data_IF_945384827760
#
_entry.id   IF_945384827760
#
_cell.length_a   1.000
_cell.length_b   1.000
_cell.length_c   1.000
_cell.angle_alpha   90.00
_cell.angle_beta   90.00
_cell.angle_gamma   90.00
#
_symmetry.space_group_name_H-M   'P 1'
#
loop_
_entity.id
_entity.type
_entity.pdbx_description
1 polymer ?
#
# COMPACT_ATOMS: atom_id res chain seq x y z
N UNK A 1 0.47 -66.75 -13.89
CA UNK A 1 1.69 -65.73 -14.13
C UNK A 1 2.42 -65.54 -13.22
N UNK A 2 3.91 -65.38 -13.21
CA UNK A 2 4.67 -65.84 -12.07
C UNK A 2 4.59 -64.21 -11.60
N UNK A 3 4.38 -64.36 -10.37
CA UNK A 3 4.12 -62.64 -9.21
C UNK A 3 5.51 -62.00 -9.77
N UNK A 4 6.90 -62.74 -9.74
CA UNK A 4 7.85 -61.54 -10.51
C UNK A 4 7.49 -60.33 -10.90
N UNK A 5 7.33 -61.43 -12.28
CA UNK A 5 6.98 -60.52 -13.70
C UNK A 5 5.64 -59.69 -13.36
N UNK A 6 4.86 -59.97 -12.22
CA UNK A 6 3.80 -58.97 -12.12
C UNK A 6 4.01 -57.51 -11.42
N UNK A 7 5.19 -57.84 -10.20
CA UNK A 7 6.20 -56.44 -9.70
C UNK A 7 6.92 -55.74 -10.38
N UNK A 8 7.44 -56.85 -11.20
CA UNK A 8 8.62 -55.67 -12.51
C UNK A 8 7.87 -54.73 -13.07
N UNK A 9 6.53 -55.61 -13.49
CA UNK A 9 6.35 -54.45 -15.07
C UNK A 9 5.20 -53.21 -13.85
N UNK A 10 4.82 -53.61 -12.81
CA UNK A 10 3.94 -52.67 -11.87
C UNK A 10 4.99 -51.43 -11.44
N UNK A 11 6.78 -51.91 -11.09
CA UNK A 11 7.77 -50.96 -10.62
C UNK A 11 8.07 -50.00 -12.06
N UNK A 12 8.30 -50.69 -13.75
CA UNK A 12 8.43 -49.94 -14.50
C UNK A 12 7.27 -48.98 -14.97
N UNK A 13 5.84 -49.32 -14.82
CA UNK A 13 4.68 -48.27 -14.75
C UNK A 13 5.38 -47.36 -13.36
N UNK A 14 5.18 -47.30 -12.48
CA UNK A 14 5.46 -46.31 -11.62
C UNK A 14 6.64 -45.63 -12.23
N UNK A 15 8.02 -46.34 -12.51
CA UNK A 15 9.27 -45.46 -12.65
C UNK A 15 8.77 -44.67 -13.88
N UNK A 16 8.11 -44.65 -15.22
CA UNK A 16 7.36 -44.58 -16.59
C UNK A 16 6.67 -42.93 -16.06
N UNK A 17 5.46 -43.60 -14.65
CA UNK A 17 4.40 -42.23 -14.15
C UNK A 17 5.58 -41.35 -13.66
N UNK A 18 6.62 -41.45 -12.56
CA UNK A 18 6.92 -40.25 -12.27
C UNK A 18 8.30 -39.73 -13.19
N UNK A 19 8.90 -39.97 -13.90
CA UNK A 19 9.53 -39.74 -15.32
C UNK A 19 8.77 -38.72 -15.80
N UNK A 20 7.73 -39.54 -16.14
CA UNK A 20 6.64 -38.31 -17.02
C UNK A 20 5.83 -37.05 -16.24
N UNK A 21 5.97 -37.38 -14.51
CA UNK A 21 5.63 -36.19 -13.81
C UNK A 21 6.50 -35.26 -13.80
N UNK A 22 7.26 -35.33 -13.80
CA UNK A 22 9.11 -34.74 -14.25
C UNK A 22 9.33 -33.80 -15.19
N UNK A 23 9.00 -34.52 -16.29
CA UNK A 23 8.65 -33.86 -17.52
C UNK A 23 7.78 -32.60 -18.05
N UNK A 24 6.38 -32.82 -17.25
CA UNK A 24 5.47 -32.17 -17.42
C UNK A 24 6.11 -31.11 -16.19
N UNK A 25 6.49 -31.28 -15.27
CA UNK A 25 6.58 -29.86 -14.11
C UNK A 25 7.50 -29.29 -14.43
N UNK A 26 8.35 -29.18 -15.32
CA UNK A 26 9.76 -28.72 -16.18
C UNK A 26 9.11 -27.40 -16.95
N UNK A 27 7.42 -27.97 -17.50
CA UNK A 27 7.42 -27.40 -18.77
C UNK A 27 6.09 -26.07 -17.74
N UNK A 28 5.60 -26.25 -16.99
CA UNK A 28 4.67 -25.69 -15.80
C UNK A 28 5.34 -24.46 -14.92
N UNK A 29 6.72 -24.72 -14.77
CA UNK A 29 7.95 -23.65 -13.99
C UNK A 29 8.53 -22.66 -14.96
N UNK A 30 8.24 -23.11 -16.68
CA UNK A 30 8.53 -22.06 -17.38
C UNK A 30 7.56 -20.57 -17.57
N UNK A 31 7.18 -20.25 -16.23
CA UNK A 31 6.63 -18.97 -16.11
C UNK A 31 7.42 -17.63 -17.13
N UNK A 32 6.93 -17.45 -18.27
CA UNK A 32 7.49 -16.64 -18.81
C UNK A 32 7.38 -15.46 -18.22
N UNK A 33 8.59 -14.75 -17.43
CA UNK A 33 8.85 -14.12 -16.57
C UNK A 33 9.00 -13.05 -17.90
N UNK A 34 7.98 -12.66 -18.63
CA UNK A 34 7.44 -11.46 -19.25
C UNK A 34 7.68 -10.27 -18.46
N UNK A 35 8.83 -9.45 -18.06
CA UNK A 35 8.91 -8.41 -17.33
C UNK A 35 8.15 -7.52 -18.46
N UNK A 36 6.75 -7.69 -18.73
CA UNK A 36 5.91 -6.35 -19.22
C UNK A 36 5.48 -6.37 -17.79
N UNK A 37 6.06 -5.12 -17.56
CA UNK A 37 5.57 -4.22 -16.26
C UNK A 37 4.40 -3.60 -16.55
N UNK A 38 3.01 -4.38 -15.63
CA UNK A 38 2.14 -3.86 -16.01
C UNK A 38 1.81 -2.54 -16.11
N UNK A 39 1.48 -1.98 -17.18
CA UNK A 39 1.84 -0.55 -17.80
C UNK A 39 1.00 0.41 -16.39
N UNK A 40 0.18 -0.20 -15.96
CA UNK A 40 -1.07 0.31 -14.60
C UNK A 40 -1.08 -0.89 -13.19
N UNK A 41 -0.64 -0.04 -12.15
CA UNK A 41 -0.98 -1.09 -11.06
C UNK A 41 -2.37 -0.58 -10.24
N UNK A 42 -3.63 -1.51 -10.73
CA UNK A 42 -4.51 -0.63 -10.22
C UNK A 42 -5.11 -1.67 -8.61
N UNK A 43 -5.40 -0.85 -7.55
CA UNK A 43 -5.56 -1.24 -6.15
C UNK A 43 -6.47 -0.63 -5.60
N UNK A 44 -6.85 -1.05 -4.32
CA UNK A 44 -7.57 0.08 -3.55
C UNK A 44 -6.97 0.52 -2.29
N UNK A 45 -6.01 0.14 -2.16
CA UNK A 45 -4.80 0.67 -1.39
C UNK A 45 -3.38 -0.30 -2.05
N UNK A 46 -2.21 0.47 -1.46
CA UNK A 46 -1.32 0.27 -1.28
C UNK A 46 -0.45 0.53 -0.22
N UNK A 47 0.49 -0.66 0.68
CA UNK A 47 0.95 -0.34 1.60
C UNK A 47 2.56 -1.20 1.64
N UNK A 48 3.32 -0.11 2.28
CA UNK A 48 4.72 -0.71 2.63
C UNK A 48 4.81 -0.76 3.97
N UNK A 49 5.52 -2.38 4.54
CA UNK A 49 5.35 -2.49 5.67
C UNK A 49 7.21 -2.70 5.84
N UNK A 50 7.81 -2.13 7.05
CA UNK A 50 8.72 -3.09 7.84
C UNK A 50 8.61 -4.31 7.84
N UNK A 51 9.92 -4.88 8.17
CA UNK A 51 10.60 -6.17 8.68
C UNK A 51 9.57 -6.63 9.95
N UNK A 52 9.27 -5.75 10.46
CA UNK A 52 8.27 -6.07 11.57
C UNK A 52 6.94 -6.05 11.31
N UNK A 53 6.67 -5.78 9.94
CA UNK A 53 5.37 -5.62 9.12
C UNK A 53 4.36 -4.61 10.13
N UNK A 54 5.16 -3.53 10.38
CA UNK A 54 4.01 -2.48 10.73
C UNK A 54 4.15 -1.35 9.25
N UNK A 55 3.16 -0.94 9.18
CA UNK A 55 2.96 -0.16 7.73
C UNK A 55 3.33 1.39 8.03
N UNK A 56 4.70 1.51 7.21
CA UNK A 56 5.58 2.55 7.17
C UNK A 56 4.90 3.39 6.24
N UNK A 57 4.28 3.12 5.08
CA UNK A 57 3.64 4.11 4.12
C UNK A 57 2.63 3.62 3.85
N UNK A 58 1.18 4.30 3.40
CA UNK A 58 0.64 3.87 2.57
C UNK A 58 -0.40 5.29 2.17
N UNK A 59 -0.69 4.49 0.65
CA UNK A 59 -1.52 5.65 -0.22
C UNK A 59 -3.05 4.51 -0.16
N UNK A 60 -4.32 5.04 -0.03
CA UNK A 60 -6.02 4.96 0.01
C UNK A 60 -6.74 6.12 0.00
N UNK A 61 -7.65 5.25 -0.37
CA UNK A 61 -9.37 6.03 -1.17
C UNK A 61 -9.63 6.07 0.90
N UNK A 62 -9.60 7.00 1.43
CA UNK A 62 -10.52 6.95 3.00
C UNK A 62 -11.80 7.74 2.82
N UNK A 63 -12.76 6.75 2.99
CA UNK A 63 -14.43 7.09 2.62
C UNK A 63 -14.99 8.08 2.97
N UNK A 64 -16.03 9.15 2.85
CA UNK A 64 -16.46 10.25 3.71
C UNK A 64 -16.49 9.66 5.03
N UNK A 65 -16.64 10.48 6.43
CA UNK A 65 -16.91 10.43 7.38
C UNK A 65 -17.02 11.66 7.74
N UNK A 66 -17.69 11.63 9.10
CA UNK A 66 -17.91 12.77 9.90
C UNK A 66 -17.68 12.13 11.64
N UNK A 67 -16.76 13.28 11.67
CA UNK A 67 -16.11 13.34 12.92
C UNK A 67 -17.27 13.30 14.06
N UNK A 68 -17.58 12.47 15.30
CA UNK A 68 -18.64 12.58 15.54
C UNK A 68 -18.57 14.25 17.19
N UNK A 69 -17.33 13.65 17.31
CA UNK A 69 -17.40 15.13 18.37
C UNK A 69 -17.09 16.11 18.28
N UNK A 70 -17.21 16.53 16.79
CA UNK A 70 -17.07 18.31 16.30
C UNK A 70 -18.43 18.00 14.89
N UNK A 71 -19.15 17.37 14.76
CA UNK A 71 -19.56 17.24 13.39
C UNK A 71 -19.13 17.21 12.54
N UNK A 72 -17.74 17.59 12.14
CA UNK A 72 -17.41 17.96 10.78
C UNK A 72 -16.95 16.38 9.92
N UNK A 73 -17.49 17.17 9.20
CA UNK A 73 -17.46 16.19 7.76
C UNK A 73 -16.19 16.19 7.12
N UNK A 74 -15.65 15.11 6.74
CA UNK A 74 -14.95 14.70 6.19
C UNK A 74 -14.93 14.00 4.13
N UNK A 75 -15.25 14.51 3.32
CA UNK A 75 -15.33 14.44 2.23
C UNK A 75 -14.39 12.86 1.78
N UNK A 76 -14.89 12.13 0.98
CA UNK A 76 -13.94 11.00 0.29
C UNK A 76 -12.43 11.82 0.02
N UNK A 77 -11.44 11.11 0.10
CA UNK A 77 -10.00 11.42 0.03
C UNK A 77 -8.91 10.86 -0.17
N UNK A 78 -8.35 10.63 -1.41
CA UNK A 78 -6.78 9.84 -1.53
C UNK A 78 -5.87 10.50 -0.74
N UNK A 79 -5.64 9.73 -0.37
CA UNK A 79 -4.60 9.94 1.06
C UNK A 79 -3.16 9.05 1.36
N UNK A 80 -2.25 9.78 0.93
CA UNK A 80 -0.58 9.22 0.89
C UNK A 80 -0.57 9.70 1.98
N UNK A 81 0.40 9.09 3.13
CA UNK A 81 0.85 8.79 4.44
C UNK A 81 2.16 8.13 4.43
N UNK A 82 3.00 9.02 5.26
CA UNK A 82 4.33 8.28 5.74
C UNK A 82 4.33 8.47 6.97
N UNK A 83 4.55 7.18 7.58
CA UNK A 83 4.34 7.05 9.09
C UNK A 83 5.64 6.30 10.03
N UNK A 84 5.88 6.94 10.87
CA UNK A 84 7.07 6.60 11.96
C UNK A 84 7.24 5.53 12.91
N UNK A 85 8.18 5.12 13.12
CA UNK A 85 8.24 3.61 13.70
C UNK A 85 7.29 3.54 14.92
N UNK A 86 6.98 4.54 15.78
CA UNK A 86 6.03 4.42 16.48
C UNK A 86 4.30 4.29 15.83
N UNK A 87 4.25 4.80 14.53
CA UNK A 87 2.90 4.47 14.17
C UNK A 87 2.31 5.77 13.91
N UNK A 88 2.80 6.51 14.06
CA UNK A 88 2.58 8.05 13.86
C UNK A 88 2.62 8.67 12.19
N UNK A 89 1.53 9.13 11.83
CA UNK A 89 1.78 10.03 10.21
C UNK A 89 2.51 11.12 10.40
N UNK A 90 3.72 11.30 10.18
CA UNK A 90 4.38 12.47 9.83
C UNK A 90 4.06 13.18 8.62
N UNK A 91 3.83 12.92 7.73
CA UNK A 91 3.64 13.16 6.41
C UNK A 91 2.42 12.51 5.89
N UNK A 92 0.95 13.67 5.46
CA UNK A 92 0.01 13.31 4.66
C UNK A 92 -0.09 14.44 3.42
N UNK A 93 -0.64 13.53 2.54
CA UNK A 93 -0.65 14.48 1.04
C UNK A 93 -2.40 13.98 0.69
N UNK A 94 -3.44 14.91 0.65
CA UNK A 94 -4.13 14.67 0.49
C UNK A 94 -5.30 15.18 -0.82
N UNK A 95 -6.10 14.52 -1.58
CA UNK A 95 -6.74 15.09 -2.10
C UNK A 95 -8.61 14.72 -2.00
N UNK A 96 -9.11 15.64 -2.59
CA UNK A 96 -10.89 15.52 -2.45
C UNK A 96 -11.67 16.24 -3.00
N UNK A 97 -12.64 16.29 -3.15
CA UNK A 97 -13.81 17.26 -3.57
C UNK A 97 -13.36 18.54 -3.41
N UNK A 98 -13.06 18.82 -1.91
CA UNK A 98 -13.22 20.56 -1.29
C UNK A 98 -11.53 20.48 -1.81
N UNK A 99 -10.63 20.32 -1.86
CA UNK A 99 -9.33 20.59 -2.23
C UNK A 99 -8.04 19.25 -2.08
N UNK A 100 -7.09 20.41 -2.14
CA UNK A 100 -5.82 19.54 -1.60
C UNK A 100 -4.77 19.82 -0.73
N UNK A 101 -3.85 18.75 -0.21
CA UNK A 101 -2.94 19.51 0.74
C UNK A 101 -2.19 18.58 1.16
N UNK A 102 -0.97 19.38 1.73
CA UNK A 102 0.19 18.44 2.77
C UNK A 102 0.19 19.28 3.53
N UNK A 103 0.60 18.03 4.49
CA UNK A 103 0.44 18.30 5.94
C UNK A 103 1.97 17.45 6.92
N UNK A 104 2.67 18.70 7.64
CA UNK A 104 4.01 17.44 7.78
C UNK A 104 4.00 17.67 10.28
N UNK A 105 3.96 16.50 10.50
CA UNK A 105 3.51 16.82 11.46
C UNK A 105 5.24 16.52 12.62
N UNK A 106 5.39 17.32 13.66
CA UNK A 106 6.24 17.19 14.14
C UNK A 106 5.99 15.82 15.74
N UNK A 107 7.34 15.98 16.36
CA UNK A 107 7.25 15.19 17.70
C UNK A 107 5.87 15.22 18.81
N UNK A 108 4.97 16.79 18.74
CA UNK A 108 3.91 16.98 19.63
C UNK A 108 2.98 16.41 18.62
N UNK A 109 2.61 15.58 18.22
CA UNK A 109 1.37 15.47 17.65
C UNK A 109 0.82 16.36 16.57
N UNK A 110 1.51 17.91 17.17
CA UNK A 110 0.41 18.93 16.14
C UNK A 110 1.10 19.38 14.39
N UNK A 111 0.27 19.74 14.09
CA UNK A 111 0.62 19.99 12.65
C UNK A 111 1.41 21.01 12.52
N UNK A 112 2.84 21.05 12.44
CA UNK A 112 4.10 22.24 11.62
C UNK A 112 3.67 22.95 10.72
N UNK A 113 3.47 22.09 9.55
CA UNK A 113 3.37 22.97 8.49
C UNK A 113 2.32 22.30 7.89
N UNK A 114 1.17 23.04 7.16
CA UNK A 114 0.47 22.74 6.16
C UNK A 114 0.04 23.64 5.27
N UNK A 115 0.25 22.93 3.66
CA UNK A 115 -0.15 23.84 2.54
C UNK A 115 -1.33 23.11 2.10
N UNK A 116 -2.26 24.18 1.50
CA UNK A 116 -3.61 23.81 1.27
C UNK A 116 -3.81 24.86 -0.03
N UNK A 117 -4.61 24.35 -0.87
CA UNK A 117 -5.63 24.70 -1.95
C UNK A 117 -6.90 24.37 -2.49
N UNK A 118 -7.98 25.24 -2.31
CA UNK A 118 -9.22 24.71 -2.19
C UNK A 118 -9.90 25.98 -3.07
N UNK A 119 -11.28 26.07 -3.57
CA UNK A 119 -12.41 26.66 -4.36
C UNK A 119 -11.55 28.43 -3.61
N UNK A 120 -10.96 28.23 -2.64
CA UNK A 120 -11.21 30.16 -1.82
C UNK A 120 -9.60 30.50 -2.21
N UNK A 121 -9.04 29.48 -2.93
CA UNK A 121 -7.43 29.91 -3.12
C UNK A 121 -6.28 28.50 -2.32
N UNK A 122 -4.98 29.58 -2.19
CA UNK A 122 -3.98 28.60 -1.32
C UNK A 122 -3.39 29.16 -0.10
N UNK A 123 -2.97 28.51 0.88
CA UNK A 123 -2.80 28.87 1.50
C UNK A 123 -1.21 28.24 2.56
N UNK A 124 -0.66 28.39 2.80
CA UNK A 124 1.03 28.06 3.75
C UNK A 124 0.42 28.65 4.94
N UNK A 125 0.18 27.40 6.28
CA UNK A 125 0.43 28.05 7.81
C UNK A 125 1.68 26.93 7.82
N UNK A 126 2.83 27.83 8.74
CA UNK A 126 3.81 27.33 9.50
C UNK A 126 3.13 27.63 11.19
N UNK A 127 3.77 26.62 11.71
CA UNK A 127 3.30 26.72 13.46
C UNK A 127 4.64 25.81 13.97
N UNK A 128 5.19 27.14 15.15
CA UNK A 128 6.62 26.90 15.43
C UNK A 128 6.25 25.87 16.99
N UNK A 129 7.54 25.43 17.56
CA UNK A 129 7.56 24.65 18.83
C UNK A 129 6.67 25.61 19.97
N UNK A 130 7.02 26.78 19.95
CA UNK A 130 5.93 27.33 21.09
C UNK A 130 4.43 27.85 20.63
N UNK A 131 3.99 27.45 19.26
CA UNK A 131 2.54 27.01 19.12
C UNK A 131 2.43 28.40 18.22
N UNK A 132 3.18 29.34 17.72
CA UNK A 132 2.87 30.41 16.74
C UNK A 132 2.30 29.76 15.83
N UNK A 133 1.40 30.60 15.02
CA UNK A 133 1.24 30.20 13.90
C UNK A 133 1.48 31.84 12.71
N UNK A 134 1.76 31.05 11.44
CA UNK A 134 2.14 32.09 10.73
C UNK A 134 1.49 31.50 9.66
N UNK A 135 0.32 32.48 9.23
CA UNK A 135 -0.39 31.85 7.34
C UNK A 135 0.15 33.32 6.57
N UNK A 136 0.39 32.34 5.71
CA UNK A 136 0.85 32.92 4.25
C UNK A 136 0.05 32.93 3.25
N UNK A 137 -0.65 33.75 2.53
CA UNK A 137 -1.71 33.73 1.31
C UNK A 137 -1.04 34.53 0.59
N UNK A 138 -1.47 34.30 -1.01
CA UNK A 138 -1.51 35.37 -2.20
C UNK A 138 -1.79 36.30 -1.65
#
# INVERSE_FOLDING_TARGET
MQPQRLLVALTVINLLLFISILFFQTDAVRTKTTTAASPVLRGRALEIVDDGGRVRASIKVQPAETFRPTGRRYPETVMLRLIDPNGRPEVKIGASVDGGGLSLVGDSDAIQLLLQADSSGSSLRLKDATGRDRLIQP
#
